data_IF_598880730332
#
_entry.id   IF_598880730332
#
_cell.length_a   1.000
_cell.length_b   1.000
_cell.length_c   1.000
_cell.angle_alpha   90.00
_cell.angle_beta   90.00
_cell.angle_gamma   90.00
#
_symmetry.space_group_name_H-M   'P 1'
#
loop_
_entity.id
_entity.type
_entity.pdbx_description
1 polymer ?
#
# COMPACT_ATOMS: atom_id res chain seq x y z
N UNK A 1 46.45 -8.16 -18.23
CA UNK A 1 46.98 -9.05 -19.83
C UNK A 1 45.40 -9.30 -20.45
N UNK A 2 44.76 -9.23 -19.83
CA UNK A 2 43.91 -10.13 -21.13
C UNK A 2 43.04 -8.62 -21.81
N UNK A 3 42.98 -6.75 -21.11
CA UNK A 3 42.83 -5.76 -21.71
C UNK A 3 43.97 -5.46 -22.73
N UNK A 4 44.83 -5.88 -22.97
CA UNK A 4 46.22 -5.55 -23.73
C UNK A 4 46.38 -6.20 -24.70
N UNK A 5 45.98 -7.53 -24.86
CA UNK A 5 46.06 -8.76 -25.71
C UNK A 5 44.40 -8.15 -26.83
N UNK A 6 43.52 -8.07 -25.96
CA UNK A 6 42.47 -7.30 -27.03
C UNK A 6 42.59 -5.37 -27.63
N UNK A 7 43.46 -4.97 -27.57
CA UNK A 7 43.78 -3.91 -28.15
C UNK A 7 45.02 -4.32 -28.88
N UNK A 8 45.88 -5.29 -29.06
CA UNK A 8 46.68 -5.46 -29.82
C UNK A 8 45.88 -6.46 -31.32
N UNK A 9 44.99 -7.53 -31.07
CA UNK A 9 44.00 -8.11 -31.61
C UNK A 9 42.90 -7.59 -32.12
N UNK A 10 42.12 -6.59 -32.06
CA UNK A 10 41.24 -6.14 -32.29
C UNK A 10 40.95 -4.43 -32.59
N UNK A 11 41.40 -3.85 -33.96
CA UNK A 11 42.00 -2.30 -34.69
C UNK A 11 40.06 -1.98 -34.35
N UNK A 12 39.51 -1.18 -33.25
CA UNK A 12 38.60 -0.68 -33.16
C UNK A 12 38.23 0.57 -34.53
N UNK A 13 36.92 0.98 -34.38
CA UNK A 13 36.48 1.39 -36.34
C UNK A 13 36.73 2.91 -35.33
N UNK A 14 37.49 4.13 -36.04
CA UNK A 14 38.21 5.44 -36.30
C UNK A 14 36.83 6.22 -35.30
N UNK A 15 35.83 6.29 -35.43
CA UNK A 15 34.73 6.39 -34.84
C UNK A 15 34.19 6.67 -34.16
N UNK A 16 34.21 5.33 -32.91
CA UNK A 16 34.28 4.72 -31.74
C UNK A 16 35.74 4.90 -30.86
N UNK A 17 36.96 4.90 -31.57
CA UNK A 17 38.38 4.73 -30.83
C UNK A 17 38.26 5.86 -29.48
N UNK A 18 38.23 7.35 -29.96
CA UNK A 18 37.82 8.77 -28.87
C UNK A 18 36.69 8.40 -27.76
N UNK A 19 35.96 7.33 -28.05
CA UNK A 19 34.78 6.92 -26.57
C UNK A 19 35.31 6.26 -25.79
N UNK A 20 35.95 4.71 -26.42
CA UNK A 20 37.10 3.92 -25.83
C UNK A 20 37.89 4.81 -24.76
N UNK A 21 38.92 5.50 -25.81
CA UNK A 21 39.87 6.22 -24.81
C UNK A 21 39.46 6.74 -23.94
N UNK A 22 37.87 7.48 -23.47
CA UNK A 22 37.60 7.94 -22.50
C UNK A 22 37.13 7.41 -21.92
N UNK A 23 36.46 6.23 -21.85
CA UNK A 23 36.01 5.31 -21.20
C UNK A 23 37.23 4.67 -20.33
N UNK A 24 38.01 4.27 -21.15
CA UNK A 24 39.16 2.92 -20.59
C UNK A 24 40.06 4.14 -20.11
N UNK A 25 40.12 5.65 -19.91
CA UNK A 25 41.06 6.65 -19.27
C UNK A 25 42.30 6.87 -19.62
N UNK A 26 42.61 6.57 -21.18
CA UNK A 26 43.60 6.04 -21.90
C UNK A 26 44.98 7.42 -21.52
N UNK A 27 44.55 8.91 -21.40
CA UNK A 27 45.30 9.97 -20.95
C UNK A 27 45.88 10.13 -20.02
N UNK A 28 45.72 8.87 -19.12
CA UNK A 28 46.39 9.05 -17.63
C UNK A 28 47.58 7.67 -17.72
N UNK A 29 48.74 7.73 -16.90
CA UNK A 29 49.80 6.87 -17.29
C UNK A 29 49.11 5.74 -16.44
N UNK A 30 49.68 4.67 -16.81
CA UNK A 30 49.71 3.29 -17.34
C UNK A 30 49.11 2.77 -15.06
N UNK A 31 50.13 3.34 -14.56
CA UNK A 31 49.41 3.01 -13.00
C UNK A 31 48.97 3.16 -12.48
N UNK A 32 48.28 5.18 -12.66
CA UNK A 32 47.44 5.13 -12.32
C UNK A 32 45.92 5.09 -12.77
N UNK A 33 45.60 4.71 -14.17
CA UNK A 33 44.37 4.35 -14.67
C UNK A 33 44.07 2.80 -14.02
N UNK A 34 44.94 1.68 -14.12
CA UNK A 34 44.30 0.67 -12.89
C UNK A 34 43.89 0.70 -11.43
N UNK A 35 44.57 1.95 -10.66
CA UNK A 35 44.02 1.86 -9.38
C UNK A 35 42.69 2.86 -9.28
N UNK A 36 42.23 3.90 -10.36
CA UNK A 36 41.23 4.36 -10.63
C UNK A 36 40.22 3.37 -11.16
N UNK A 37 40.01 2.44 -12.11
CA UNK A 37 39.31 1.77 -12.36
C UNK A 37 38.54 0.73 -11.62
N UNK A 38 40.15 0.43 -10.55
CA UNK A 38 39.77 -1.10 -9.82
C UNK A 38 39.37 -0.31 -8.53
N UNK A 39 39.33 0.91 -8.00
CA UNK A 39 38.79 1.42 -6.99
C UNK A 39 37.74 1.99 -7.03
N UNK A 40 37.52 2.50 -8.32
CA UNK A 40 35.88 3.23 -8.56
C UNK A 40 35.38 1.82 -8.97
N UNK A 41 35.57 0.61 -9.07
CA UNK A 41 34.78 -0.30 -9.13
C UNK A 41 34.74 -0.81 -7.97
N UNK A 42 35.58 -1.25 -7.39
CA UNK A 42 35.17 -1.76 -6.01
C UNK A 42 34.43 -0.93 -4.91
N UNK A 43 34.19 0.54 -5.38
CA UNK A 43 33.33 1.20 -4.34
C UNK A 43 31.70 1.06 -5.07
N UNK A 44 31.96 0.63 -6.77
CA UNK A 44 30.29 0.81 -6.91
C UNK A 44 29.77 -0.58 -6.68
N UNK A 45 30.74 -1.81 -6.43
CA UNK A 45 30.64 -3.19 -6.35
C UNK A 45 29.70 -2.84 -4.64
N UNK A 46 30.78 -2.27 -3.85
CA UNK A 46 30.11 -2.12 -2.52
C UNK A 46 28.83 -1.69 -1.96
N UNK A 47 29.16 -0.37 -2.61
CA UNK A 47 27.74 0.07 -2.66
C UNK A 47 26.72 -0.72 -3.19
N UNK A 48 26.79 -1.58 -4.28
CA UNK A 48 25.68 -2.19 -5.09
C UNK A 48 25.24 -3.52 -4.11
N UNK A 49 26.45 -3.65 -3.17
CA UNK A 49 26.25 -5.07 -2.31
C UNK A 49 25.44 -4.31 -1.04
N UNK A 50 25.70 -3.29 -0.69
CA UNK A 50 25.00 -2.43 0.85
C UNK A 50 23.43 -2.34 0.21
N UNK A 51 23.33 -1.75 -1.01
CA UNK A 51 21.67 -1.27 -1.69
C UNK A 51 20.82 -3.19 -1.65
N UNK A 52 21.49 -3.36 -2.31
CA UNK A 52 20.85 -4.92 -2.57
C UNK A 52 20.54 -5.38 -1.10
N UNK A 53 21.51 -5.83 -0.02
CA UNK A 53 21.18 -5.99 1.38
C UNK A 53 19.95 -5.31 2.36
N UNK A 54 20.29 -4.22 2.00
CA UNK A 54 19.42 -3.21 2.63
C UNK A 54 17.61 -3.87 1.91
N UNK A 55 17.85 -3.35 0.41
CA UNK A 55 17.00 -3.90 -0.21
C UNK A 55 16.03 -5.48 -0.21
N UNK A 56 16.48 -6.56 0.31
CA UNK A 56 16.42 -7.52 1.00
C UNK A 56 16.08 -8.27 2.47
N UNK A 57 17.03 -7.43 3.29
CA UNK A 57 16.93 -7.55 4.45
C UNK A 57 15.45 -6.76 5.01
N UNK A 58 15.28 -5.28 4.32
CA UNK A 58 14.73 -4.15 4.95
C UNK A 58 13.25 -4.64 5.10
N UNK A 59 12.71 -5.79 4.30
CA UNK A 59 11.39 -6.53 4.06
C UNK A 59 11.66 -7.46 5.15
N UNK A 60 12.59 -8.35 4.95
CA UNK A 60 12.21 -9.25 5.64
C UNK A 60 12.66 -8.85 7.84
N UNK A 61 13.79 -8.01 7.82
CA UNK A 61 13.42 -7.45 9.31
C UNK A 61 12.34 -6.80 9.62
N UNK A 62 11.52 -5.69 8.96
CA UNK A 62 10.38 -5.38 9.61
C UNK A 62 9.34 -6.45 9.71
N UNK A 63 9.46 -7.77 8.58
CA UNK A 63 8.23 -8.37 9.04
C UNK A 63 8.72 -9.41 10.24
N UNK A 64 9.77 -9.79 10.90
CA UNK A 64 10.14 -10.50 12.17
C UNK A 64 9.92 -9.84 13.08
N UNK A 65 9.64 -8.10 12.96
CA UNK A 65 9.36 -7.68 14.02
C UNK A 65 7.73 -7.48 14.22
N UNK A 66 6.88 -7.67 13.17
CA UNK A 66 5.69 -7.80 12.64
C UNK A 66 4.91 -8.67 13.95
N UNK A 67 5.35 -9.42 14.33
CA UNK A 67 4.90 -11.02 14.68
C UNK A 67 4.11 -11.97 13.33
N UNK A 68 4.07 -11.84 12.30
CA UNK A 68 3.04 -12.90 10.94
C UNK A 68 4.18 -13.43 10.59
N UNK A 69 4.48 -14.85 10.33
CA UNK A 69 5.62 -15.91 10.26
C UNK A 69 5.57 -15.23 8.45
N UNK A 70 6.67 -15.03 7.97
CA UNK A 70 7.06 -15.84 6.48
C UNK A 70 5.91 -16.02 5.65
N UNK A 71 5.45 -17.86 6.35
CA UNK A 71 4.93 -18.38 5.77
C UNK A 71 3.44 -17.62 5.36
N UNK A 72 2.82 -17.13 6.67
CA UNK A 72 1.13 -16.18 6.04
C UNK A 72 1.36 -15.47 5.04
N UNK A 73 2.32 -14.62 5.05
CA UNK A 73 2.90 -13.46 3.69
C UNK A 73 3.14 -14.39 2.47
N UNK A 74 3.68 -15.59 2.20
CA UNK A 74 3.97 -16.46 1.06
C UNK A 74 2.77 -17.13 0.26
N UNK A 75 1.79 -17.53 1.71
CA UNK A 75 0.45 -17.72 1.59
C UNK A 75 -0.97 -16.77 1.11
N UNK A 76 -0.47 -15.92 1.46
CA UNK A 76 -1.62 -14.84 1.10
C UNK A 76 -1.61 -14.47 -0.50
N UNK A 77 -0.09 -13.98 -1.20
CA UNK A 77 0.56 -13.93 -2.24
C UNK A 77 0.13 -15.16 -3.22
N UNK A 78 0.29 -16.12 -3.04
CA UNK A 78 0.37 -17.21 -4.17
C UNK A 78 -1.00 -17.76 -3.91
N UNK A 79 -1.66 -18.20 -2.70
CA UNK A 79 -2.85 -18.86 -2.61
C UNK A 79 -4.12 -18.36 -2.53
N UNK A 80 -4.22 -17.04 -1.94
CA UNK A 80 -4.94 -16.28 -1.85
C UNK A 80 -5.28 -16.02 -0.64
N UNK A 81 -6.57 -15.45 -0.36
CA UNK A 81 -6.80 -15.46 1.11
C UNK A 81 -7.21 -16.81 1.41
N UNK A 82 -6.77 -16.86 3.39
CA UNK A 82 -7.24 -18.67 3.59
C UNK A 82 -8.71 -18.33 3.80
N UNK A 83 -9.02 -19.33 3.74
CA UNK A 83 -10.40 -20.18 3.20
C UNK A 83 -11.13 -19.71 4.72
N UNK A 84 -11.65 -18.96 4.84
CA UNK A 84 -12.53 -18.79 6.32
C UNK A 84 -13.04 -20.16 6.45
N UNK A 85 -13.21 -20.08 7.86
CA UNK A 85 -13.43 -21.47 8.19
C UNK A 85 -15.16 -21.58 8.42
N UNK A 86 -15.83 -20.13 8.49
CA UNK A 86 -16.93 -20.97 8.65
C UNK A 86 -18.04 -19.15 7.56
N UNK A 87 -18.98 -19.35 7.33
CA UNK A 87 -20.02 -18.30 6.99
C UNK A 87 -20.54 -17.83 7.45
N UNK A 88 -20.81 -16.41 8.08
CA UNK A 88 -21.58 -15.77 8.84
C UNK A 88 -22.44 -14.79 8.68
N UNK A 89 -23.98 -14.92 8.42
CA UNK A 89 -24.46 -14.08 8.40
C UNK A 89 -24.90 -13.31 9.31
N UNK A 90 -24.89 -12.12 9.51
CA UNK A 90 -25.58 -11.71 10.74
C UNK A 90 -26.48 -10.04 9.67
N UNK A 91 -27.88 -9.85 10.61
CA UNK A 91 -28.82 -9.26 10.33
C UNK A 91 -29.14 -7.69 11.33
N UNK A 92 -28.97 -6.63 10.70
CA UNK A 92 -29.75 -5.78 11.52
C UNK A 92 -29.37 -4.08 11.32
N UNK A 93 -29.21 -3.52 12.01
CA UNK A 93 -28.44 -2.30 12.14
C UNK A 93 -28.26 -1.46 13.24
N UNK A 94 -28.48 -0.22 13.20
CA UNK A 94 -27.30 0.86 14.19
C UNK A 94 -26.01 0.16 14.58
N UNK A 95 -25.58 1.24 16.06
CA UNK A 95 -24.01 0.79 16.55
C UNK A 95 -23.95 -0.63 17.20
N UNK A 96 -25.47 -1.50 17.03
CA UNK A 96 -24.85 -3.05 17.76
C UNK A 96 -24.67 -3.58 16.51
N UNK A 97 -24.87 -3.58 15.52
CA UNK A 97 -24.03 -3.95 14.25
C UNK A 97 -23.34 -3.97 14.07
N UNK A 98 -22.63 -3.05 14.00
CA UNK A 98 -21.75 -2.38 14.07
C UNK A 98 -20.21 -2.97 14.95
N UNK A 99 -20.91 -2.44 16.34
CA UNK A 99 -19.75 -3.52 17.34
C UNK A 99 -19.82 -5.18 16.83
N UNK A 100 -20.54 -5.79 17.00
CA UNK A 100 -20.79 -6.94 16.55
C UNK A 100 -19.63 -7.42 15.19
N UNK A 101 -20.03 -6.23 14.14
CA UNK A 101 -19.02 -6.93 13.17
C UNK A 101 -17.50 -6.37 13.48
N UNK A 102 -17.00 -5.41 13.92
CA UNK A 102 -16.09 -5.25 14.54
C UNK A 102 -15.17 -5.90 15.39
N UNK A 103 -16.24 -6.84 16.43
CA UNK A 103 -15.28 -8.15 16.78
C UNK A 103 -15.14 -9.33 15.98
N UNK A 104 -16.49 -9.81 15.18
CA UNK A 104 -16.61 -10.57 14.26
C UNK A 104 -15.05 -10.45 13.19
N UNK A 105 -14.78 -9.58 12.45
CA UNK A 105 -13.78 -9.53 11.51
C UNK A 105 -12.85 -9.72 12.68
N UNK A 106 -12.36 -9.86 13.72
CA UNK A 106 -10.95 -10.49 14.04
C UNK A 106 -10.60 -12.28 13.58
N UNK A 107 -12.04 -13.08 13.82
CA UNK A 107 -12.37 -14.52 13.61
C UNK A 107 -12.16 -14.14 11.79
N UNK A 108 -11.45 -15.53 11.33
CA UNK A 108 -11.47 -16.31 10.22
C UNK A 108 -12.67 -17.02 9.56
N UNK A 109 -13.48 -16.27 10.10
CA UNK A 109 -15.13 -16.11 8.98
C UNK A 109 -15.04 -15.66 7.95
N UNK A 110 -15.77 -15.85 6.98
CA UNK A 110 -16.48 -14.84 5.69
C UNK A 110 -17.84 -14.23 6.21
N UNK A 111 -17.52 -13.04 6.25
CA UNK A 111 -19.24 -11.83 6.78
C UNK A 111 -19.59 -11.32 6.05
N UNK A 112 -21.30 -11.80 5.54
CA UNK A 112 -21.93 -11.10 5.28
C UNK A 112 -23.13 -10.03 6.23
N UNK A 113 -23.43 -9.06 5.89
CA UNK A 113 -23.94 -8.22 6.56
C UNK A 113 -24.86 -7.84 6.01
N UNK A 114 -26.50 -7.91 6.16
CA UNK A 114 -27.55 -7.44 5.68
C UNK A 114 -27.66 -6.24 7.04
N UNK A 115 -28.06 -5.21 6.43
CA UNK A 115 -28.56 -4.05 7.23
C UNK A 115 -29.86 -3.35 6.96
N UNK A 116 -30.48 -3.08 7.91
CA UNK A 116 -32.13 -2.15 7.65
C UNK A 116 -31.43 -0.91 6.78
N UNK A 117 -32.56 -0.71 6.01
CA UNK A 117 -32.35 0.89 5.52
C UNK A 117 -33.70 1.49 5.91
N UNK A 118 -34.62 1.48 7.21
CA UNK A 118 -35.44 2.03 7.25
C UNK A 118 -35.02 2.91 8.42
N UNK A 119 -33.83 3.58 8.56
CA UNK A 119 -33.00 4.59 9.84
C UNK A 119 -34.08 5.89 8.95
N UNK A 120 -34.85 6.99 9.48
CA UNK A 120 -35.34 8.09 9.11
C UNK A 120 -34.91 9.36 9.85
N UNK A 121 -33.96 8.86 11.18
CA UNK A 121 -33.63 9.81 11.91
C UNK A 121 -32.23 10.93 11.36
N UNK A 122 -32.24 12.59 12.12
CA UNK A 122 -30.96 12.86 11.77
C UNK A 122 -30.58 13.29 10.42
N UNK A 123 -29.43 13.43 10.24
CA UNK A 123 -29.30 13.53 9.15
C UNK A 123 -29.21 12.46 7.89
N UNK A 124 -29.65 11.06 8.14
CA UNK A 124 -29.53 10.08 7.55
C UNK A 124 -31.01 10.80 6.85
N UNK A 125 -32.21 10.35 7.77
CA UNK A 125 -33.50 10.74 7.48
C UNK A 125 -33.55 12.20 6.13
N UNK A 126 -32.98 13.80 6.21
CA UNK A 126 -33.03 14.41 5.43
C UNK A 126 -32.42 14.38 4.16
N UNK A 127 -30.86 13.53 4.06
CA UNK A 127 -30.87 13.04 2.82
C UNK A 127 -31.53 11.91 2.12
N UNK A 128 -31.76 11.36 3.07
CA UNK A 128 -33.23 10.03 2.28
C UNK A 128 -34.53 10.97 1.76
N UNK A 129 -34.89 11.44 2.42
CA UNK A 129 -36.53 12.64 1.69
C UNK A 129 -35.67 13.83 0.86
N UNK A 130 -34.72 13.94 0.87
CA UNK A 130 -33.98 15.38 -0.07
C UNK A 130 -33.52 14.32 -1.59
N UNK A 131 -33.18 13.16 -1.28
CA UNK A 131 -32.71 12.49 -2.45
C UNK A 131 -33.60 10.90 -3.43
N UNK A 132 -34.35 10.82 -2.36
CA UNK A 132 -35.32 9.83 -2.27
C UNK A 132 -34.47 8.35 -2.47
N UNK A 133 -33.53 8.21 -1.57
CA UNK A 133 -32.59 7.29 -1.76
C UNK A 133 -33.00 6.02 -0.11
N UNK A 134 -32.62 5.10 -0.19
CA UNK A 134 -32.73 4.34 1.02
C UNK A 134 -31.38 5.15 2.28
N UNK A 135 -31.76 5.07 3.41
CA UNK A 135 -30.64 5.21 4.33
C UNK A 135 -29.27 5.14 4.71
N UNK A 136 -28.35 5.68 4.27
CA UNK A 136 -27.35 5.79 3.98
C UNK A 136 -26.39 5.25 5.69
N UNK A 137 -27.13 5.69 6.68
CA UNK A 137 -26.58 5.75 8.06
C UNK A 137 -26.07 4.67 8.72
N UNK A 138 -26.84 3.18 8.63
CA UNK A 138 -26.56 2.17 9.19
C UNK A 138 -25.66 1.34 8.48
N UNK A 139 -25.80 1.68 7.15
CA UNK A 139 -24.68 0.84 6.19
C UNK A 139 -23.61 1.78 6.18
N UNK A 140 -23.70 2.92 6.30
CA UNK A 140 -21.63 3.86 6.68
C UNK A 140 -21.55 3.29 8.06
N UNK A 141 -22.16 2.93 8.74
CA UNK A 141 -21.18 2.32 10.09
C UNK A 141 -20.70 0.98 10.15
N UNK A 142 -21.70 0.20 9.02
CA UNK A 142 -21.40 -1.40 8.96
C UNK A 142 -19.97 -1.00 8.15
N UNK A 143 -20.06 -0.85 7.14
CA UNK A 143 -18.96 -0.53 6.38
C UNK A 143 -17.80 0.36 7.19
N UNK A 144 -17.62 1.47 8.06
CA UNK A 144 -16.27 1.91 8.49
C UNK A 144 -16.01 0.58 9.91
N UNK A 145 -17.37 -0.02 10.68
CA UNK A 145 -16.62 -1.30 11.30
C UNK A 145 -16.08 -2.38 10.69
N UNK A 146 -16.41 -2.49 9.27
CA UNK A 146 -15.62 -3.73 9.03
C UNK A 146 -14.02 -2.72 8.13
N UNK A 147 -14.15 -2.16 7.94
CA UNK A 147 -12.71 -1.36 6.77
C UNK A 147 -11.63 -1.87 8.25
N UNK A 148 -10.51 -2.22 7.22
CA UNK A 148 -9.21 -2.58 7.82
C UNK A 148 -8.48 -1.89 9.19
N UNK A 149 -8.33 -0.32 8.70
CA UNK A 149 -7.58 1.09 9.23
C UNK A 149 -8.32 1.35 10.02
N UNK A 150 -8.05 1.94 11.39
CA UNK A 150 -8.31 3.43 11.81
C UNK A 150 -7.57 4.31 10.96
N UNK A 151 -7.64 4.18 9.43
CA UNK A 151 -6.72 5.67 8.36
C UNK A 151 -7.58 6.47 8.97
N UNK A 152 -7.08 7.69 8.36
CA UNK A 152 -7.56 8.94 8.38
C UNK A 152 -9.57 9.04 7.40
N UNK A 153 -9.52 8.17 6.17
CA UNK A 153 -10.52 7.56 5.89
C UNK A 153 -11.52 7.04 7.14
N UNK A 154 -11.32 6.52 8.04
CA UNK A 154 -11.99 6.18 8.84
C UNK A 154 -12.67 7.08 9.69
N UNK A 155 -11.66 8.02 9.93
CA UNK A 155 -12.10 9.61 10.40
C UNK A 155 -12.69 10.07 9.82
N UNK A 156 -12.92 10.71 8.12
CA UNK A 156 -13.38 11.69 7.67
C UNK A 156 -14.58 10.58 7.41
N UNK A 157 -14.84 9.48 7.47
CA UNK A 157 -16.47 8.70 7.50
C UNK A 157 -16.61 8.81 8.44
N UNK A 158 -16.35 9.34 9.57
CA UNK A 158 -17.24 9.35 11.22
C UNK A 158 -17.21 11.09 11.01
N UNK A 159 -16.48 11.91 10.47
CA UNK A 159 -16.83 13.33 10.01
C UNK A 159 -18.17 13.90 10.09
N UNK A 160 -18.55 14.57 11.36
CA UNK A 160 -19.90 15.30 11.20
C UNK A 160 -19.87 16.69 10.88
N UNK A 161 -20.16 17.52 10.06
CA UNK A 161 -20.15 19.04 10.15
C UNK A 161 -20.51 19.91 11.43
N UNK A 162 -20.12 20.56 12.11
CA UNK A 162 -20.47 21.55 13.36
C UNK A 162 -20.76 22.61 12.91
N UNK A 163 -20.29 23.32 11.91
CA UNK A 163 -20.69 24.73 11.91
C UNK A 163 -21.74 25.27 12.16
N UNK A 164 -22.20 25.98 12.89
CA UNK A 164 -23.49 26.63 13.23
C UNK A 164 -23.94 27.35 11.61
N UNK A 165 -25.05 27.35 11.42
CA UNK A 165 -25.51 28.47 10.36
C UNK A 165 -25.07 27.49 9.24
N UNK A 166 -24.71 27.07 8.80
CA UNK A 166 -24.33 26.08 7.79
C UNK A 166 -25.26 25.14 6.99
N UNK A 167 -25.51 24.98 5.72
CA UNK A 167 -26.57 23.64 5.21
C UNK A 167 -25.94 22.67 5.70
N UNK A 168 -24.87 22.36 5.91
CA UNK A 168 -23.90 21.11 6.41
C UNK A 168 -24.07 20.87 7.74
N UNK A 169 -24.53 21.60 8.76
CA UNK A 169 -24.66 21.84 9.70
C UNK A 169 -25.65 20.21 10.41
N UNK A 170 -24.65 19.36 10.98
CA UNK A 170 -25.16 18.21 11.29
C UNK A 170 -25.48 16.97 10.31
N UNK A 171 -24.84 17.19 9.24
CA UNK A 171 -24.93 16.21 8.39
C UNK A 171 -23.40 15.45 8.83
N UNK A 172 -23.00 14.32 8.26
CA UNK A 172 -22.04 13.50 7.74
C UNK A 172 -21.33 13.60 6.52
N UNK A 173 -19.72 13.34 6.53
CA UNK A 173 -19.58 13.45 5.67
C UNK A 173 -19.37 12.00 4.78
N UNK A 174 -19.38 11.07 5.60
CA UNK A 174 -19.40 9.50 5.17
C UNK A 174 -21.34 9.31 4.68
N UNK A 175 -21.97 9.74 5.05
CA UNK A 175 -23.53 9.50 5.09
C UNK A 175 -23.67 10.26 3.16
N UNK A 176 -22.92 11.86 3.06
CA UNK A 176 -22.70 12.62 1.97
C UNK A 176 -21.95 11.50 0.73
N UNK A 177 -21.03 11.08 1.15
CA UNK A 177 -20.02 10.51 0.32
C UNK A 177 -20.85 9.46 -0.24
N UNK A 178 -21.52 8.40 0.29
CA UNK A 178 -22.69 7.29 -0.03
C UNK A 178 -23.33 7.92 -1.00
N UNK A 179 -24.33 8.62 -0.44
CA UNK A 179 -25.13 9.35 -1.35
C UNK A 179 -25.10 9.73 -2.70
N UNK A 180 -23.28 10.26 -2.86
CA UNK A 180 -22.47 10.59 -4.28
C UNK A 180 -22.18 9.63 -4.94
N UNK A 181 -22.18 8.27 -4.61
CA UNK A 181 -21.72 6.85 -5.26
C UNK A 181 -23.10 6.60 -6.11
#
# INVERSE_FOLDING_TARGET
MAAAWVYENYSVPPGLQGFVEAITLQFIPHPWRGLILLGGGLLLFGFALLKLSNSLLSPLLKEITSGRTVAEIFVGDRFGPIPAEFNVVTIGGGTGLGFLLRGLKQANVNLTAIVTVADDGGSTGRIRNAFDIPAPGDIRNCLVSLAEDESTMSQLFHYRFDKDGSELTGHSFGNLFITAM
#
